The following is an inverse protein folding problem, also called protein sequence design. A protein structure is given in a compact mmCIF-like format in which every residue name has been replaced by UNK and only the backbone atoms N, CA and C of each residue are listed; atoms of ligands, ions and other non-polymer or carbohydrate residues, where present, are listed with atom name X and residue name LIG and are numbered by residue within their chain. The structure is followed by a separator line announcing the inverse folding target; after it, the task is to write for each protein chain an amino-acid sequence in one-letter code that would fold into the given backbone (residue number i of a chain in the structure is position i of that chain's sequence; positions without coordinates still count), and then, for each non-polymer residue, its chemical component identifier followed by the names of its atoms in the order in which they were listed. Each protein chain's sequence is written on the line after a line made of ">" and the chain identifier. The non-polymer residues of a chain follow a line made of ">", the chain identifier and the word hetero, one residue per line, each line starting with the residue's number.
data_IF_114731897199
#
_entry.id   IF_114731897199
#
_cell.length_a   1.000
_cell.length_b   1.000
_cell.length_c   1.000
_cell.angle_alpha   90.00
_cell.angle_beta   90.00
_cell.angle_gamma   90.00
#
_symmetry.space_group_name_H-M   'P 1'
#
loop_
_entity.id
_entity.type
_entity.pdbx_description
1 polymer ?
#
# COMPACT_ATOMS: atom_id res chain seq x y z
N UNK A 1 4.28 10.29 6.42
CA UNK A 1 4.10 9.09 6.51
C UNK A 1 4.35 8.22 5.41
N UNK A 2 4.85 6.98 5.10
CA UNK A 2 4.80 6.46 4.11
C UNK A 2 4.98 5.06 4.14
N UNK A 3 4.20 4.63 3.54
CA UNK A 3 4.10 2.96 3.31
C UNK A 3 4.66 1.95 1.62
N UNK A 4 4.68 0.93 1.95
CA UNK A 4 5.14 0.10 0.95
C UNK A 4 5.04 -1.29 0.58
N UNK A 5 4.31 -1.33 -0.35
CA UNK A 5 3.86 -3.13 -0.85
C UNK A 5 4.56 -3.46 -1.17
N UNK A 6 5.09 -4.92 -1.06
CA UNK A 6 5.59 -5.87 -1.50
C UNK A 6 5.27 -7.60 -1.05
N UNK A 7 5.97 -7.94 -1.92
CA UNK A 7 5.81 -9.57 -1.87
C UNK A 7 6.29 -10.27 -1.30
N UNK A 8 6.28 -11.14 -0.22
CA UNK A 8 7.07 -12.36 0.62
C UNK A 8 7.89 -12.73 -0.25
N UNK A 9 9.03 -13.24 -0.74
CA UNK A 9 9.80 -14.16 -1.19
C UNK A 9 9.89 -15.68 -0.61
N UNK A 10 9.99 -15.60 0.97
CA UNK A 10 9.77 -16.79 1.91
C UNK A 10 9.35 -16.74 3.36
N UNK A 11 9.02 -17.78 4.04
CA UNK A 11 8.81 -17.71 5.31
C UNK A 11 9.79 -16.86 5.83
N UNK A 12 8.92 -16.12 6.90
CA UNK A 12 9.46 -14.84 7.59
C UNK A 12 8.94 -14.63 9.02
N UNK A 13 9.55 -14.29 9.98
CA UNK A 13 8.93 -13.72 11.31
C UNK A 13 8.75 -12.19 10.90
N UNK A 14 7.83 -11.63 11.64
CA UNK A 14 7.01 -10.36 11.39
C UNK A 14 6.57 -10.07 12.62
N UNK A 15 6.17 -8.29 12.14
CA UNK A 15 5.86 -7.48 14.01
C UNK A 15 4.10 -8.12 13.19
N UNK A 16 3.94 -8.14 11.81
CA UNK A 16 2.58 -8.87 11.69
C UNK A 16 1.88 -10.36 12.04
N UNK A 17 2.99 -11.07 12.57
CA UNK A 17 2.84 -12.59 12.41
C UNK A 17 4.08 -13.56 11.21
N UNK A 18 3.77 -14.35 11.00
CA UNK A 18 4.35 -15.45 9.98
C UNK A 18 3.80 -15.10 8.18
N UNK A 19 4.81 -14.47 8.01
CA UNK A 19 4.66 -14.45 6.20
C UNK A 19 4.87 -15.76 5.49
N UNK A 20 4.45 -16.21 4.87
CA UNK A 20 4.75 -17.10 3.49
C UNK A 20 5.20 -16.27 2.05
N UNK A 21 6.17 -17.17 1.18
CA UNK A 21 6.25 -16.77 0.23
C UNK A 21 5.23 -16.55 -0.90
N UNK A 22 5.24 -15.65 -1.74
CA UNK A 22 4.25 -15.29 -2.18
C UNK A 22 3.37 -14.15 -1.32
N UNK A 23 2.94 -13.86 -0.26
CA UNK A 23 1.90 -13.02 0.68
C UNK A 23 2.94 -11.97 0.63
N UNK A 24 1.27 -11.10 0.01
CA UNK A 24 1.33 -9.76 0.35
C UNK A 24 1.91 -8.89 1.78
N UNK A 25 2.78 -8.07 1.50
CA UNK A 25 3.21 -7.37 2.58
C UNK A 25 3.11 -5.84 2.68
N UNK A 26 2.35 -5.37 3.79
CA UNK A 26 2.16 -3.67 3.88
C UNK A 26 3.21 -3.14 5.27
N UNK A 27 4.40 -2.19 4.64
CA UNK A 27 4.87 -2.05 5.27
C UNK A 27 4.76 -0.46 5.91
N UNK A 28 4.30 -0.13 6.83
CA UNK A 28 4.51 1.24 7.55
C UNK A 28 5.33 1.74 8.31
N UNK A 29 5.87 2.89 7.61
CA UNK A 29 7.27 3.23 8.26
C UNK A 29 8.86 2.33 8.25
N UNK A 30 8.42 1.05 7.18
CA UNK A 30 9.38 0.49 7.34
C UNK A 30 8.75 -1.26 7.92
N UNK A 31 8.46 -1.45 8.98
CA UNK A 31 7.82 -2.41 9.61
C UNK A 31 6.59 -3.15 8.67
N UNK A 32 6.51 -4.66 9.40
CA UNK A 32 4.80 -5.04 8.33
C UNK A 32 4.31 -5.05 9.44
N UNK A 33 3.18 -4.48 8.78
CA UNK A 33 2.18 -4.08 9.64
C UNK A 33 0.79 -4.80 9.27
N UNK A 34 0.99 -5.21 7.93
CA UNK A 34 -0.20 -6.14 7.59
C UNK A 34 0.24 -7.27 6.41
N UNK A 35 0.03 -8.16 6.82
CA UNK A 35 -0.31 -9.34 5.55
C UNK A 35 -1.28 -10.00 5.06
N UNK A 36 -1.43 -9.78 3.62
CA UNK A 36 -2.57 -10.09 2.67
C UNK A 36 -2.31 -11.05 1.64
N UNK A 37 -3.45 -11.28 0.57
CA UNK A 37 -3.10 -12.15 -0.54
C UNK A 37 -2.97 -11.12 -1.95
N UNK A 38 -3.59 -9.89 -1.53
CA UNK A 38 -3.80 -9.57 -3.03
C UNK A 38 -3.23 -7.87 -2.94
N UNK A 39 -2.61 -7.31 -3.76
CA UNK A 39 -1.88 -6.31 -3.62
C UNK A 39 -2.98 -4.89 -2.96
N UNK A 40 -4.14 -5.12 -3.83
CA UNK A 40 -5.24 -3.73 -4.16
C UNK A 40 -5.83 -3.97 -2.79
N UNK A 41 -6.40 -5.13 -2.39
CA UNK A 41 -6.99 -5.15 -0.86
C UNK A 41 -5.96 -4.80 0.52
N UNK A 42 -4.52 -5.18 0.02
CA UNK A 42 -3.48 -5.19 1.21
C UNK A 42 -3.21 -3.46 1.25
N UNK A 43 -3.01 -3.09 0.17
CA UNK A 43 -2.79 -1.74 0.30
C UNK A 43 -4.06 -0.85 0.69
N UNK A 44 -5.27 -1.52 0.62
CA UNK A 44 -6.34 -0.60 0.71
C UNK A 44 -6.28 -0.46 2.70
N UNK A 45 -5.80 -1.53 3.34
CA UNK A 45 -6.16 -1.69 4.53
C UNK A 45 -5.15 -1.04 5.39
N UNK A 46 -3.41 -0.82 4.24
CA UNK A 46 -2.64 -0.22 4.76
C UNK A 46 -2.75 1.35 4.83
N UNK A 47 -3.75 1.82 3.78
CA UNK A 47 -4.26 3.39 3.65
C UNK A 47 -4.99 3.51 4.85
N UNK A 48 -6.43 2.39 4.96
CA UNK A 48 -7.09 2.95 6.45
C UNK A 48 -6.20 3.55 7.66
N UNK A 49 -5.25 2.13 7.71
CA UNK A 49 -4.40 2.44 9.00
C UNK A 49 -3.96 4.20 9.20
N UNK A 50 -3.27 4.33 7.98
CA UNK A 50 -2.33 5.30 7.76
C UNK A 50 -3.30 7.05 8.02
N UNK A 51 -4.25 6.67 7.12
CA UNK A 51 -5.92 7.62 7.29
C UNK A 51 -6.13 7.85 8.68
N UNK A 52 -6.26 6.76 9.59
CA UNK A 52 -6.83 6.75 10.83
C UNK A 52 -6.22 7.71 11.70
N UNK A 53 -4.90 7.90 11.33
CA UNK A 53 -4.22 9.02 11.93
C UNK A 53 -4.28 10.31 11.90
N UNK A 54 -5.43 10.87 10.43
CA UNK A 54 -5.67 11.72 9.37
C UNK A 54 -4.64 12.01 8.56
N UNK A 55 -5.47 13.06 7.62
CA UNK A 55 -4.28 13.33 6.52
C UNK A 55 -5.40 14.33 5.05
N UNK A 56 -4.60 14.59 4.41
CA UNK A 56 -4.99 15.62 3.88
C UNK A 56 -4.91 14.81 2.06
N UNK A 57 -3.78 14.49 2.09
CA UNK A 57 -3.34 14.21 0.56
C UNK A 57 -2.51 12.30 0.72
N UNK A 58 -2.95 11.60 -0.16
CA UNK A 58 -2.79 10.29 -0.66
C UNK A 58 -2.00 10.59 -2.04
N UNK A 59 -0.61 10.36 -1.58
CA UNK A 59 0.24 9.79 -2.85
C UNK A 59 0.32 8.39 -3.32
N UNK A 60 -0.25 8.05 -4.54
CA UNK A 60 0.27 6.47 -5.03
C UNK A 60 1.46 6.71 -5.92
N UNK A 61 2.29 5.84 -5.78
CA UNK A 61 3.36 5.42 -6.75
C UNK A 61 3.44 4.11 -7.41
N UNK A 62 3.39 3.98 -8.50
CA UNK A 62 3.71 2.94 -8.77
C UNK A 62 4.31 2.50 -9.44
N UNK A 63 5.03 0.91 -9.06
CA UNK A 63 6.19 0.67 -9.36
C UNK A 63 6.26 -0.29 -11.17
N UNK A 64 7.52 -0.90 -11.65
CA UNK A 64 7.12 -1.38 -12.63
C UNK A 64 6.68 -2.74 -12.62
N UNK A 65 5.80 -2.79 -13.86
CA UNK A 65 5.02 -4.00 -13.90
C UNK A 65 3.45 -3.81 -12.55
N UNK A 66 3.42 -2.81 -11.99
CA UNK A 66 1.81 -2.93 -11.35
C UNK A 66 0.87 -2.57 -12.48
N UNK A 67 -0.44 -2.85 -12.23
CA UNK A 67 -1.32 -2.94 -13.05
C UNK A 67 -2.05 -1.52 -12.43
N UNK A 68 -2.08 -0.60 -13.25
CA UNK A 68 -3.33 0.67 -13.05
C UNK A 68 -4.60 0.14 -12.31
N UNK A 69 -5.14 -1.03 -12.53
CA UNK A 69 -6.43 -1.45 -11.80
C UNK A 69 -6.21 -1.14 -10.31
N UNK A 70 -4.63 -1.16 -9.83
CA UNK A 70 -4.52 -1.48 -8.26
C UNK A 70 -4.79 -0.15 -7.99
N UNK A 71 -4.28 1.00 -8.50
CA UNK A 71 -4.40 2.48 -8.20
C UNK A 71 -6.11 3.23 -8.51
N UNK A 72 -6.80 2.70 -9.76
CA UNK A 72 -8.02 2.91 -9.84
C UNK A 72 -8.54 2.57 -8.55
N UNK A 73 -8.55 1.10 -8.20
CA UNK A 73 -9.00 0.65 -6.81
C UNK A 73 -8.82 1.28 -5.42
N UNK A 74 -7.73 2.13 -6.04
CA UNK A 74 -7.43 2.62 -4.46
C UNK A 74 -7.69 4.05 -4.17
N UNK A 75 -8.18 4.75 -5.50
CA UNK A 75 -8.63 6.08 -5.63
C UNK A 75 -9.84 5.59 -5.37
N UNK A 76 -10.29 5.04 -6.06
CA UNK A 76 -12.10 4.61 -5.84
C UNK A 76 -11.95 4.49 -4.09
N UNK A 77 -11.58 3.98 -3.63
CA UNK A 77 -11.61 3.51 -2.23
C UNK A 77 -11.52 5.13 -1.06
N UNK A 78 -10.64 5.82 -1.88
CA UNK A 78 -10.04 6.94 -0.80
C UNK A 78 -11.35 7.58 -0.86
N UNK A 79 -11.41 7.97 -1.94
CA UNK A 79 -12.95 9.45 -2.61
C UNK A 79 -14.26 8.39 -1.69
N UNK A 80 -14.30 7.39 -1.81
CA UNK A 80 -15.46 6.72 -1.02
C UNK A 80 -15.41 6.75 0.38
N UNK A 81 -14.86 6.69 0.73
CA UNK A 81 -14.24 6.60 2.29
C UNK A 81 -13.67 7.65 3.08
N UNK A 82 -13.05 8.47 2.35
CA UNK A 82 -12.30 9.37 3.11
C UNK A 82 -12.36 11.12 1.54
N UNK A 83 -13.73 11.46 1.53
CA UNK A 83 -14.20 12.80 0.65
C UNK A 83 -13.34 13.73 0.30
N UNK A 84 -12.44 14.77 1.20
CA UNK A 84 -12.20 15.36 1.94
C UNK A 84 -10.46 15.02 1.50
N UNK A 85 -10.10 13.61 1.23
CA UNK A 85 -8.81 13.61 1.07
C UNK A 85 -8.62 13.61 -0.47
N UNK A 86 -7.35 14.12 -0.95
CA UNK A 86 -6.73 14.15 -2.35
C UNK A 86 -5.52 13.11 -2.61
N UNK A 87 -5.68 12.33 -4.05
CA UNK A 87 -5.33 11.54 -4.46
C UNK A 87 -4.25 11.98 -5.31
N UNK A 88 -3.08 12.03 -5.77
CA UNK A 88 -2.18 11.93 -6.70
C UNK A 88 -1.66 10.64 -7.14
N UNK A 89 -1.41 10.28 -8.27
CA UNK A 89 -0.68 8.52 -8.94
C UNK A 89 0.29 9.03 -9.85
N UNK A 90 1.32 8.28 -9.67
CA UNK A 90 2.68 8.62 -9.92
C UNK A 90 3.01 7.05 -10.76
N UNK A 91 3.60 7.23 -11.91
CA UNK A 91 4.68 5.90 -12.10
C UNK A 91 5.56 6.35 -12.04
N UNK A 92 6.23 5.53 -10.88
CA UNK A 92 7.68 5.86 -10.17
C UNK A 92 8.81 4.73 -11.37
N UNK A 93 8.00 3.54 -11.56
CA UNK A 93 9.18 2.43 -12.22
C UNK A 93 9.75 1.97 -11.25
N UNK A 94 9.65 1.96 -10.22
CA UNK A 94 10.30 1.25 -9.38
C UNK A 94 10.82 -0.23 -9.27
N UNK A 95 11.66 -1.03 -9.15
CA UNK A 95 12.05 -2.26 -9.58
C UNK A 95 11.35 -3.25 -7.99
N UNK A 96 11.79 -2.38 -7.10
CA UNK A 96 11.31 -3.21 -5.78
C UNK A 96 10.62 -3.32 -5.02
N UNK A 97 9.64 -2.55 -5.48
CA UNK A 97 8.18 -2.29 -4.57
C UNK A 97 6.94 -2.26 -5.67
N UNK A 98 5.78 -2.73 -5.74
CA UNK A 98 5.07 -3.15 -6.84
C UNK A 98 4.12 -1.28 -6.23
N UNK A 99 4.31 -0.97 -5.35
CA UNK A 99 3.73 0.14 -4.73
C UNK A 99 4.04 0.80 -3.83
N UNK A 100 4.02 2.10 -3.93
CA UNK A 100 4.47 3.09 -2.78
C UNK A 100 3.54 4.04 -1.99
N UNK A 101 3.19 4.46 -1.00
CA UNK A 101 2.24 5.46 -0.59
C UNK A 101 2.64 6.42 0.10
N UNK A 102 2.62 7.66 0.20
CA UNK A 102 2.45 8.43 0.90
C UNK A 102 1.11 9.51 1.62
N UNK A 103 1.08 9.45 2.72
CA UNK A 103 0.12 10.37 3.58
C UNK A 103 0.93 11.43 4.21
N UNK A 104 -0.19 12.11 3.29
CA UNK A 104 0.41 14.04 4.25
C UNK A 104 -1.04 14.58 4.86
#
# INVERSE_FOLDING_TARGET
>A
RYAEIAVAEGESWTMAGVCQAGDVLGLIDGDVAVIGAATGETAAVVLDRMLAAGGEMVTLILGEGADDAVADHLVAHVRRAYPVVDTVVYRGGQSTSPLLIGVE
#
